data_IF_935084520755
#
_entry.id   IF_935084520755
#
_cell.length_a   1.000
_cell.length_b   1.000
_cell.length_c   1.000
_cell.angle_alpha   90.00
_cell.angle_beta   90.00
_cell.angle_gamma   90.00
#
_symmetry.space_group_name_H-M   'P 1'
#
loop_
_entity.id
_entity.type
_entity.pdbx_description
1 polymer ?
#
# COMPACT_ATOMS: atom_id res chain seq x y z
N UNK A 1 -17.70 5.59 8.85
CA UNK A 1 -18.52 5.74 10.38
C UNK A 1 -17.72 4.84 11.66
N UNK A 2 -18.31 3.61 11.61
CA UNK A 2 -18.09 2.28 12.46
C UNK A 2 -16.76 2.27 12.67
N UNK A 3 -15.95 2.15 11.48
CA UNK A 3 -14.63 2.12 11.58
C UNK A 3 -13.73 3.34 12.02
N UNK A 4 -14.25 4.42 11.82
CA UNK A 4 -13.27 5.72 12.33
C UNK A 4 -13.84 5.71 13.97
N UNK A 5 -14.80 4.84 14.50
CA UNK A 5 -14.96 5.31 15.72
C UNK A 5 -14.76 4.04 16.59
N UNK A 6 -14.22 2.74 16.34
CA UNK A 6 -13.52 1.65 16.66
C UNK A 6 -12.46 1.87 16.51
N UNK A 7 -11.35 2.18 15.69
CA UNK A 7 -10.13 2.27 15.44
C UNK A 7 -9.62 3.84 15.51
N UNK A 8 -10.36 4.99 15.51
CA UNK A 8 -9.71 6.23 15.50
C UNK A 8 -9.52 6.65 13.99
N UNK A 9 -10.07 6.26 12.93
CA UNK A 9 -9.72 6.31 11.58
C UNK A 9 -10.41 7.53 11.23
N UNK A 10 -9.54 8.52 10.63
CA UNK A 10 -10.03 9.78 10.76
C UNK A 10 -11.34 9.80 9.20
N UNK A 11 -12.31 10.00 9.48
CA UNK A 11 -13.60 10.23 9.32
C UNK A 11 -13.70 11.26 7.90
N UNK A 12 -14.43 11.09 6.67
CA UNK A 12 -14.32 12.04 5.56
C UNK A 12 -15.62 11.91 4.81
N UNK A 13 -16.27 12.63 4.00
CA UNK A 13 -17.41 12.62 3.62
C UNK A 13 -17.82 13.75 2.62
N UNK A 14 -19.08 13.66 1.52
CA UNK A 14 -19.37 14.53 0.69
C UNK A 14 -20.91 14.23 0.80
N UNK A 15 -21.76 15.18 0.04
CA UNK A 15 -23.09 15.13 -0.51
C UNK A 15 -22.98 13.96 -1.35
N UNK A 16 -24.00 13.31 -1.83
CA UNK A 16 -24.99 12.22 -3.28
C UNK A 16 -25.27 12.99 -3.71
N UNK A 17 -25.16 12.66 -5.04
CA UNK A 17 -25.73 13.56 -6.32
C UNK A 17 -27.42 13.36 -5.71
N UNK A 18 -28.35 12.40 -4.94
CA UNK A 18 -29.37 12.89 -4.34
C UNK A 18 -29.54 13.88 -3.48
N UNK A 19 -28.88 14.27 -2.64
CA UNK A 19 -28.98 15.51 -2.55
C UNK A 19 -29.29 16.79 -3.64
N UNK A 20 -28.22 16.90 -4.55
CA UNK A 20 -28.33 17.57 -5.15
C UNK A 20 -29.57 17.95 -5.82
N UNK A 21 -30.60 16.34 -6.49
CA UNK A 21 -31.43 16.46 -6.90
C UNK A 21 -32.79 16.13 -6.11
N UNK A 22 -32.41 16.77 -5.22
CA UNK A 22 -33.33 16.78 -4.00
C UNK A 22 -33.87 18.41 -3.95
N UNK A 23 -33.31 19.48 -4.13
CA UNK A 23 -33.58 20.42 -4.21
C UNK A 23 -34.04 21.25 -5.42
N UNK A 24 -34.93 22.47 -5.58
CA UNK A 24 -35.52 22.51 -6.85
C UNK A 24 -33.84 22.90 -8.35
N UNK A 25 -32.81 23.73 -7.51
CA UNK A 25 -31.86 24.01 -7.96
C UNK A 25 -30.50 23.31 -7.51
N UNK A 26 -29.46 23.32 -8.12
CA UNK A 26 -28.47 22.69 -7.68
C UNK A 26 -27.56 24.11 -6.65
N UNK A 27 -27.54 25.36 -7.01
CA UNK A 27 -27.42 26.22 -6.26
C UNK A 27 -27.48 26.07 -4.81
N UNK A 28 -28.87 26.11 -4.80
CA UNK A 28 -30.26 25.59 -3.29
C UNK A 28 -29.34 24.78 -3.14
N UNK A 29 -28.83 23.43 -3.58
CA UNK A 29 -28.43 22.69 -2.80
C UNK A 29 -27.33 22.76 -2.04
N UNK A 30 -26.47 23.30 -3.22
CA UNK A 30 -24.84 23.95 -2.25
C UNK A 30 -24.84 24.71 -1.72
N UNK A 31 -25.79 25.41 -1.33
CA UNK A 31 -25.82 27.20 -0.48
C UNK A 31 -26.37 25.93 0.90
N UNK A 32 -27.52 25.17 1.36
CA UNK A 32 -28.27 24.50 2.07
C UNK A 32 -26.87 23.76 2.75
N UNK A 33 -25.80 22.98 2.30
CA UNK A 33 -24.74 22.21 2.13
C UNK A 33 -23.80 23.22 3.19
N UNK A 34 -23.54 23.54 2.38
CA UNK A 34 -22.61 25.01 3.17
C UNK A 34 -23.23 25.55 3.83
N UNK A 35 -24.48 26.33 4.29
CA UNK A 35 -24.94 26.50 5.75
C UNK A 35 -25.33 25.58 7.04
N UNK A 36 -24.80 23.96 6.85
CA UNK A 36 -24.58 23.15 7.64
C UNK A 36 -23.20 22.67 7.95
N UNK A 37 -22.30 22.96 7.13
CA UNK A 37 -21.31 22.70 6.88
C UNK A 37 -20.10 23.29 6.56
N UNK A 38 -19.70 24.69 7.02
CA UNK A 38 -19.43 25.47 6.55
C UNK A 38 -17.49 25.51 5.84
N UNK A 39 -17.39 24.62 7.04
CA UNK A 39 -15.39 24.23 7.13
C UNK A 39 -15.13 23.12 6.59
N UNK A 40 -16.63 22.39 5.65
CA UNK A 40 -15.93 21.12 5.35
C UNK A 40 -16.76 21.20 4.03
N UNK A 41 -17.37 22.18 3.63
CA UNK A 41 -18.03 22.48 1.63
C UNK A 41 -17.03 21.71 1.20
N UNK A 42 -17.22 20.93 0.76
CA UNK A 42 -16.68 19.90 -0.72
C UNK A 42 -18.07 19.81 -1.22
N UNK A 43 -18.24 20.70 -2.65
CA UNK A 43 -19.63 20.60 -3.20
C UNK A 43 -19.02 19.70 -4.43
N UNK A 44 -20.61 18.43 -4.79
CA UNK A 44 -20.68 17.33 -6.04
C UNK A 44 -20.60 18.48 -7.10
N UNK A 45 -20.03 18.43 -7.97
CA UNK A 45 -20.30 19.49 -9.18
C UNK A 45 -20.85 19.18 -10.52
N UNK A 46 -20.73 17.58 -10.60
CA UNK A 46 -21.12 16.75 -12.11
C UNK A 46 -22.63 15.96 -11.75
N UNK A 47 -23.51 16.83 -11.06
CA UNK A 47 -24.81 15.85 -11.40
C UNK A 47 -25.68 16.39 -12.58
N UNK A 48 -25.48 17.76 -13.09
CA UNK A 48 -25.84 18.01 -14.18
C UNK A 48 -24.58 18.35 -15.33
N UNK A 49 -24.11 19.64 -14.99
CA UNK A 49 -23.04 20.02 -16.01
C UNK A 49 -21.62 20.49 -15.20
N UNK A 50 -20.86 19.80 -15.25
CA UNK A 50 -19.43 20.28 -14.23
C UNK A 50 -19.10 21.83 -15.00
N UNK A 51 -19.07 22.27 -15.78
CA UNK A 51 -18.64 23.66 -16.71
C UNK A 51 -19.65 24.42 -16.52
N UNK A 52 -21.01 24.23 -17.04
CA UNK A 52 -21.95 24.88 -17.20
C UNK A 52 -22.55 25.36 -16.06
N UNK A 53 -22.80 24.38 -15.10
CA UNK A 53 -23.69 24.23 -13.98
C UNK A 53 -22.85 24.83 -12.67
N UNK A 54 -22.33 23.38 -12.30
CA UNK A 54 -21.66 23.02 -10.95
C UNK A 54 -20.40 23.59 -10.47
N UNK A 55 -19.89 23.78 -11.30
CA UNK A 55 -18.17 24.78 -10.81
C UNK A 55 -19.14 26.28 -10.70
N UNK A 56 -19.84 26.92 -12.24
CA UNK A 56 -20.42 27.93 -11.60
C UNK A 56 -21.06 28.33 -10.01
N UNK A 57 -21.84 27.48 -9.83
CA UNK A 57 -22.44 27.74 -8.75
C UNK A 57 -21.38 27.28 -7.32
N UNK A 58 -20.69 26.43 -7.45
CA UNK A 58 -20.01 26.15 -6.53
C UNK A 58 -19.21 27.67 -6.13
N UNK A 59 -18.75 28.25 -7.23
CA UNK A 59 -17.77 29.60 -7.27
C UNK A 59 -19.30 30.49 -6.29
N UNK A 60 -20.23 30.85 -6.76
CA UNK A 60 -21.43 31.47 -6.47
C UNK A 60 -21.58 31.15 -4.94
N UNK A 61 -21.69 29.78 -4.69
CA UNK A 61 -21.83 29.49 -3.32
C UNK A 61 -20.35 30.44 -2.29
N UNK A 62 -19.38 30.09 -2.85
CA UNK A 62 -18.21 30.51 -1.80
C UNK A 62 -17.94 31.40 -1.81
N UNK A 63 -18.73 32.97 -2.48
CA UNK A 63 -18.58 34.28 -2.58
C UNK A 63 -19.71 34.93 -1.41
N UNK A 64 -20.96 34.22 -2.34
CA UNK A 64 -22.32 34.42 -1.35
C UNK A 64 -22.65 34.42 0.08
N UNK A 65 -22.32 32.69 0.33
CA UNK A 65 -22.42 32.17 1.82
C UNK A 65 -21.11 32.01 2.45
N UNK A 66 -20.10 31.63 1.75
CA UNK A 66 -18.97 30.87 2.41
C UNK A 66 -18.00 32.37 2.99
N UNK A 67 -17.93 33.18 1.91
CA UNK A 67 -17.17 34.41 2.34
C UNK A 67 -17.41 35.25 3.40
N UNK A 68 -18.88 35.60 3.16
CA UNK A 68 -19.32 36.59 4.33
C UNK A 68 -20.08 36.08 5.41
N UNK A 69 -19.60 34.52 5.75
CA UNK A 69 -19.30 33.76 7.29
C UNK A 69 -17.72 33.40 7.55
N UNK A 70 -16.71 34.22 7.18
CA UNK A 70 -15.54 33.96 7.29
C UNK A 70 -14.94 32.74 6.89
N UNK A 71 -15.51 31.92 6.23
CA UNK A 71 -15.17 30.80 5.26
C UNK A 71 -14.57 30.55 4.10
N UNK A 72 -13.99 29.61 3.52
CA UNK A 72 -13.89 29.35 2.34
C UNK A 72 -14.43 27.93 2.01
N UNK A 73 -14.46 27.69 0.81
CA UNK A 73 -14.45 26.79 -0.06
C UNK A 73 -13.87 25.39 0.10
N UNK A 74 -13.98 24.68 0.56
CA UNK A 74 -12.78 23.44 1.00
C UNK A 74 -12.50 22.31 -0.31
N UNK A 75 -13.79 22.62 -1.32
CA UNK A 75 -13.78 21.96 -2.28
C UNK A 75 -14.59 21.34 -3.04
N UNK A 76 -14.94 21.41 -4.46
CA UNK A 76 -14.86 20.23 -5.04
C UNK A 76 -14.68 18.66 -5.24
N UNK A 77 -16.05 18.30 -5.61
CA UNK A 77 -15.95 17.03 -6.27
C UNK A 77 -16.22 16.95 -7.60
N UNK A 78 -15.46 15.80 -8.62
CA UNK A 78 -15.80 15.20 -9.82
C UNK A 78 -16.12 13.66 -9.72
N UNK A 79 -16.82 12.93 -9.61
CA UNK A 79 -17.25 11.71 -9.50
C UNK A 79 -18.11 11.22 -10.92
N UNK A 80 -17.77 11.48 -12.47
CA UNK A 80 -18.38 11.23 -13.90
C UNK A 80 -17.65 11.77 -14.93
N UNK A 81 -17.18 11.45 -16.31
CA UNK A 81 -17.16 11.99 -17.37
C UNK A 81 -15.52 11.84 -17.80
N UNK A 82 -14.45 12.68 -18.30
CA UNK A 82 -12.78 12.92 -18.59
C UNK A 82 -12.70 13.65 -17.24
N UNK A 83 -12.06 12.98 -16.29
CA UNK A 83 -11.84 13.18 -14.49
C UNK A 83 -10.37 13.94 -15.24
N UNK A 84 -9.52 13.75 -16.09
CA UNK A 84 -8.07 14.32 -16.54
C UNK A 84 -8.75 16.33 -16.82
N UNK A 85 -9.56 16.13 -18.31
CA UNK A 85 -10.14 17.34 -18.48
C UNK A 85 -11.03 18.29 -18.04
N UNK A 86 -11.63 17.40 -17.14
CA UNK A 86 -12.51 18.05 -16.19
C UNK A 86 -11.74 19.21 -14.89
N UNK A 87 -10.89 18.20 -14.23
CA UNK A 87 -10.18 18.83 -13.26
C UNK A 87 -9.49 20.49 -14.25
N UNK A 88 -9.05 20.03 -15.08
CA UNK A 88 -8.14 21.08 -15.73
C UNK A 88 -8.65 22.40 -15.99
N UNK A 89 -9.67 22.37 -16.37
CA UNK A 89 -10.89 23.38 -16.71
C UNK A 89 -11.51 23.86 -15.13
N UNK A 90 -11.73 22.65 -14.22
CA UNK A 90 -12.29 23.51 -13.34
C UNK A 90 -11.07 24.42 -12.18
N UNK A 91 -10.06 23.91 -12.59
CA UNK A 91 -9.05 24.57 -11.78
C UNK A 91 -8.71 26.06 -12.07
N UNK A 92 -9.25 26.00 -13.72
CA UNK A 92 -8.80 27.09 -14.03
C UNK A 92 -10.13 28.38 -14.02
N UNK A 93 -11.27 27.64 -13.70
CA UNK A 93 -12.20 28.32 -13.61
C UNK A 93 -12.33 28.96 -12.00
N UNK A 94 -11.76 27.87 -10.88
CA UNK A 94 -11.27 28.09 -9.34
C UNK A 94 -10.53 29.12 -9.50
N UNK A 95 -9.24 29.27 -10.18
CA UNK A 95 -8.16 30.15 -9.76
C UNK A 95 -8.74 31.18 -10.54
N UNK A 96 -9.71 31.59 -11.35
CA UNK A 96 -9.94 32.46 -11.95
C UNK A 96 -10.91 33.81 -11.00
N UNK A 97 -11.45 33.19 -10.30
CA UNK A 97 -12.45 33.37 -8.96
C UNK A 97 -12.06 33.75 -7.80
N UNK A 98 -10.88 33.23 -7.72
CA UNK A 98 -9.72 33.53 -6.26
C UNK A 98 -10.36 32.43 -5.06
N UNK A 99 -9.81 31.55 -5.70
CA UNK A 99 -10.21 30.15 -5.33
C UNK A 99 -9.13 29.41 -5.39
N UNK A 100 -7.52 29.76 -5.26
CA UNK A 100 -6.60 28.71 -5.88
C UNK A 100 -6.74 27.54 -4.74
N UNK A 101 -7.35 27.78 -3.40
CA UNK A 101 -7.12 26.72 -1.99
C UNK A 101 -7.95 25.91 -2.01
N UNK A 102 -8.92 26.07 -2.95
CA UNK A 102 -10.09 24.93 -2.89
C UNK A 102 -9.48 23.78 -3.57
N UNK A 103 -9.59 22.72 -3.44
CA UNK A 103 -9.42 21.45 -3.30
C UNK A 103 -9.98 20.77 -4.41
N UNK A 104 -9.38 20.00 -5.60
CA UNK A 104 -10.19 19.24 -6.54
C UNK A 104 -10.14 17.55 -6.07
N UNK A 105 -11.17 17.05 -5.48
CA UNK A 105 -11.65 15.85 -5.65
C UNK A 105 -12.38 14.69 -6.46
N UNK A 106 -11.32 13.62 -6.71
CA UNK A 106 -11.80 12.70 -7.67
C UNK A 106 -12.27 11.47 -7.15
N UNK A 107 -13.39 10.54 -7.80
CA UNK A 107 -14.30 9.59 -7.14
C UNK A 107 -14.38 8.92 -8.73
N UNK A 108 -15.22 7.91 -8.93
CA UNK A 108 -15.66 6.80 -9.24
C UNK A 108 -15.01 5.80 -9.80
N UNK A 109 -14.81 4.52 -9.69
CA UNK A 109 -13.98 3.37 -9.94
C UNK A 109 -12.75 3.30 -10.29
N UNK A 110 -12.04 4.29 -8.81
CA UNK A 110 -10.72 4.65 -9.40
C UNK A 110 -9.96 3.61 -8.67
N UNK A 111 -8.85 3.33 -9.33
CA UNK A 111 -7.63 2.36 -8.82
C UNK A 111 -6.26 2.96 -9.53
N UNK A 112 -5.28 1.87 -8.68
CA UNK A 112 -4.14 2.34 -9.08
C UNK A 112 -4.07 2.70 -10.41
N UNK A 113 -3.98 2.24 -11.26
CA UNK A 113 -3.53 2.28 -13.09
C UNK A 113 -4.87 3.65 -13.30
N UNK A 114 -5.60 3.47 -13.14
CA UNK A 114 -6.57 5.05 -13.31
C UNK A 114 -6.09 6.14 -12.68
N UNK A 115 -5.60 5.98 -11.64
CA UNK A 115 -5.05 7.13 -10.99
C UNK A 115 -3.49 7.40 -11.49
N UNK A 116 -2.88 6.66 -11.76
CA UNK A 116 -1.65 6.24 -13.02
C UNK A 116 -1.75 7.35 -13.58
N UNK A 117 -2.73 6.52 -14.82
CA UNK A 117 -3.20 7.62 -15.80
C UNK A 117 -3.87 8.94 -15.93
N UNK A 118 -4.64 9.51 -14.90
CA UNK A 118 -4.84 10.28 -14.79
C UNK A 118 -3.71 11.86 -14.65
N UNK A 119 -2.84 11.45 -13.45
CA UNK A 119 -1.58 11.94 -12.83
C UNK A 119 -0.93 12.19 -14.23
N UNK A 120 -0.70 11.32 -15.49
CA UNK A 120 0.61 11.39 -16.69
C UNK A 120 -0.67 12.64 -17.67
N UNK A 121 -1.92 12.36 -17.43
CA UNK A 121 -2.25 13.29 -18.13
C UNK A 121 -2.34 14.81 -17.85
N UNK A 122 -2.22 15.09 -17.00
CA UNK A 122 -2.10 16.30 -16.18
C UNK A 122 -3.07 16.45 -15.52
N UNK A 123 -4.01 15.47 -14.68
CA UNK A 123 -5.24 16.12 -14.65
C UNK A 123 -4.49 16.75 -13.24
N UNK A 124 -5.56 17.77 -12.52
CA UNK A 124 -5.58 18.55 -11.21
C UNK A 124 -6.29 18.40 -10.21
N UNK A 125 -6.11 16.91 -9.19
CA UNK A 125 -6.57 16.53 -8.70
C UNK A 125 -5.85 16.49 -7.59
N UNK A 126 -6.46 16.85 -6.22
CA UNK A 126 -5.72 16.89 -5.10
C UNK A 126 -6.10 15.98 -4.24
N UNK A 127 -7.25 15.57 -4.46
CA UNK A 127 -7.34 13.70 -3.53
C UNK A 127 -8.35 13.13 -4.03
N UNK A 128 -7.99 11.80 -3.99
CA UNK A 128 -9.12 10.71 -4.53
C UNK A 128 -9.48 10.19 -3.58
N UNK A 129 -10.84 9.86 -4.09
CA UNK A 129 -11.93 9.24 -3.38
C UNK A 129 -11.84 7.67 -4.12
N UNK A 130 -10.66 6.98 -3.51
CA UNK A 130 -11.04 5.04 -3.93
C UNK A 130 -11.55 4.29 -2.84
N UNK A 131 -12.73 3.73 -3.62
CA UNK A 131 -13.90 3.28 -2.69
C UNK A 131 -13.44 1.22 -2.93
N UNK A 132 -14.57 1.07 -3.59
CA UNK A 132 -14.65 -0.78 -4.24
C UNK A 132 -13.34 -1.18 -4.55
N UNK A 133 -12.62 -0.77 -5.19
CA UNK A 133 -11.68 -1.57 -6.00
C UNK A 133 -10.12 -1.71 -4.82
N UNK A 134 -10.10 -0.70 -3.80
CA UNK A 134 -9.42 -0.40 -2.52
C UNK A 134 -9.75 -1.74 -1.56
N UNK A 135 -11.23 -1.64 -1.22
CA UNK A 135 -11.94 -2.22 -0.28
C UNK A 135 -11.47 -3.87 -0.30
N UNK A 136 -11.78 -4.23 -1.76
CA UNK A 136 -11.55 -5.67 -2.38
C UNK A 136 -10.80 -6.25 -3.07
N UNK A 137 -9.05 -5.52 -2.62
CA UNK A 137 -8.17 -5.59 -3.12
C UNK A 137 -8.39 -5.91 -4.52
N UNK A 138 -8.98 -5.59 -5.52
CA UNK A 138 -9.61 -6.14 -6.88
C UNK A 138 -8.65 -6.28 -7.53
N UNK A 139 -7.19 -6.04 -7.95
CA UNK A 139 -5.88 -6.32 -8.79
C UNK A 139 -5.62 -7.61 -8.32
N UNK A 140 -5.56 -7.58 -6.88
CA UNK A 140 -5.04 -8.94 -5.84
C UNK A 140 -6.10 -9.14 -4.73
N UNK A 141 -6.87 -9.50 -5.16
CA UNK A 141 -7.90 -9.44 -4.11
C UNK A 141 -7.49 -10.95 -3.01
N UNK A 142 -6.45 -11.79 -3.13
CA UNK A 142 -6.49 -13.16 -1.95
C UNK A 142 -4.95 -12.84 -1.48
N UNK A 143 -4.45 -12.83 -0.19
CA UNK A 143 -3.21 -12.86 -0.14
C UNK A 143 -3.11 -14.68 -0.59
N UNK A 144 -2.15 -15.29 -0.96
CA UNK A 144 -1.82 -16.62 -1.29
C UNK A 144 -1.41 -17.28 0.08
N UNK A 145 -1.70 -17.24 0.98
CA UNK A 145 -0.89 -17.67 2.19
C UNK A 145 -1.04 -19.13 2.70
N UNK A 146 -0.09 -19.70 2.39
CA UNK A 146 -0.06 -21.42 2.95
C UNK A 146 0.96 -21.29 4.07
N UNK A 147 0.42 -22.31 4.95
CA UNK A 147 1.22 -22.68 6.10
C UNK A 147 1.45 -24.83 5.27
N UNK A 148 3.11 -24.60 5.58
CA UNK A 148 3.54 -26.10 5.31
C UNK A 148 4.40 -26.72 6.25
N UNK A 149 4.45 -27.68 6.39
CA UNK A 149 5.15 -28.74 7.34
C UNK A 149 6.85 -28.66 6.80
N UNK A 150 7.18 -27.89 7.66
CA UNK A 150 9.20 -28.10 7.14
C UNK A 150 10.28 -28.74 8.34
N UNK A 151 9.58 -29.20 9.14
CA UNK A 151 10.61 -29.96 10.46
C UNK A 151 9.80 -30.58 10.81
N UNK A 152 9.59 -31.65 12.14
CA UNK A 152 9.35 -32.35 12.54
C UNK A 152 10.61 -32.59 14.43
N UNK A 153 10.02 -31.83 15.70
CA UNK A 153 11.23 -32.56 15.99
C UNK A 153 10.54 -33.54 17.70
N UNK A 154 11.77 -34.49 17.29
CA UNK A 154 11.53 -35.43 18.43
C UNK A 154 12.52 -35.84 19.16
N UNK A 155 12.36 -36.01 20.40
CA UNK A 155 13.27 -36.33 21.50
C UNK A 155 14.53 -34.51 21.60
N UNK A 156 13.75 -33.75 21.26
CA UNK A 156 14.48 -31.75 20.77
C UNK A 156 15.84 -32.28 19.71
N UNK A 157 15.69 -32.87 18.94
CA UNK A 157 15.96 -32.95 17.68
C UNK A 157 15.14 -32.97 16.75
N UNK A 158 15.76 -31.55 15.28
CA UNK A 158 14.68 -31.31 14.58
C UNK A 158 14.89 -31.90 13.49
N UNK A 159 14.13 -32.79 13.22
CA UNK A 159 13.99 -33.47 11.31
C UNK A 159 13.59 -32.47 10.21
N UNK A 160 14.61 -32.37 9.81
CA UNK A 160 13.63 -31.47 8.69
C UNK A 160 13.15 -32.30 7.22
N UNK A 161 12.03 -31.34 6.96
CA UNK A 161 10.89 -32.36 6.32
C UNK A 161 10.96 -31.35 5.01
N UNK A 162 11.27 -31.95 3.73
CA UNK A 162 10.95 -31.45 2.36
C UNK A 162 9.65 -32.12 1.42
N UNK A 163 9.12 -30.80 0.96
CA UNK A 163 7.90 -31.82 -0.07
C UNK A 163 8.79 -31.57 -1.54
N UNK A 164 8.69 -32.00 -2.13
CA UNK A 164 9.22 -31.93 -3.18
C UNK A 164 8.04 -31.68 -4.61
N UNK A 165 7.93 -30.59 -5.66
CA UNK A 165 7.27 -30.42 -6.70
C UNK A 165 8.24 -30.00 -8.26
N UNK A 166 7.49 -30.52 -9.25
CA UNK A 166 7.82 -30.00 -10.93
C UNK A 166 7.87 -28.63 -10.50
N UNK A 167 7.07 -27.89 -10.00
CA UNK A 167 7.20 -26.26 -9.87
C UNK A 167 8.26 -25.92 -9.10
N UNK A 168 9.68 -24.99 -9.37
CA UNK A 168 9.92 -24.66 -8.39
C UNK A 168 10.10 -24.20 -6.59
N UNK A 169 8.89 -22.94 -7.10
CA UNK A 169 8.35 -21.87 -6.00
C UNK A 169 7.36 -23.00 -4.98
N UNK A 170 7.14 -24.16 -5.65
CA UNK A 170 6.59 -25.40 -4.22
C UNK A 170 7.03 -25.56 -3.58
N UNK A 171 8.51 -25.77 -3.75
CA UNK A 171 9.41 -26.89 -3.12
C UNK A 171 9.41 -26.06 -1.64
N UNK A 172 9.01 -27.14 -0.63
CA UNK A 172 8.98 -25.72 0.63
C UNK A 172 10.99 -25.72 0.80
N UNK A 173 11.08 -25.35 1.97
CA UNK A 173 12.19 -24.40 2.62
C UNK A 173 12.16 -25.51 3.66
N UNK A 174 13.00 -26.63 4.03
CA UNK A 174 13.09 -27.50 4.77
C UNK A 174 13.99 -26.82 6.66
N UNK A 175 13.25 -27.63 7.61
CA UNK A 175 14.08 -27.19 8.74
C UNK A 175 13.65 -26.14 9.21
N UNK A 176 14.26 -25.59 10.70
CA UNK A 176 14.41 -24.57 11.37
C UNK A 176 15.46 -23.42 10.96
N UNK A 177 14.87 -22.26 10.75
CA UNK A 177 15.88 -21.50 10.02
C UNK A 177 15.04 -19.75 10.51
N UNK A 178 15.99 -18.88 9.91
CA UNK A 178 15.82 -17.52 10.33
C UNK A 178 15.83 -17.36 8.62
N UNK A 179 15.52 -15.47 8.87
CA UNK A 179 15.57 -14.97 7.86
C UNK A 179 15.70 -13.62 7.91
N UNK A 180 16.64 -12.71 7.77
CA UNK A 180 17.64 -11.74 7.54
C UNK A 180 17.36 -10.83 5.96
N UNK A 181 16.95 -9.40 7.05
CA UNK A 181 17.29 -8.59 5.84
C UNK A 181 18.84 -7.89 5.90
N UNK A 182 19.14 -7.93 4.51
CA UNK A 182 20.21 -7.22 4.42
C UNK A 182 20.25 -6.06 3.73
N UNK A 183 21.13 -5.11 4.24
CA UNK A 183 21.04 -3.47 3.94
C UNK A 183 22.38 -3.34 3.48
N UNK A 184 22.42 -2.12 2.47
CA UNK A 184 23.69 -1.46 1.76
C UNK A 184 23.45 -0.23 2.89
N UNK A 185 25.03 0.44 2.81
CA UNK A 185 25.34 1.45 3.53
C UNK A 185 24.71 2.58 3.65
N UNK A 186 23.54 3.37 2.65
CA UNK A 186 22.82 3.83 2.39
C UNK A 186 21.41 3.26 2.77
N UNK A 187 21.09 2.32 3.39
CA UNK A 187 20.08 1.93 4.30
C UNK A 187 19.08 1.30 3.51
N UNK A 188 18.66 0.90 2.08
CA UNK A 188 18.26 -0.06 1.36
C UNK A 188 18.56 -1.41 1.41
N UNK A 189 17.43 -2.24 1.90
CA UNK A 189 16.82 -3.58 1.75
C UNK A 189 17.58 -3.91 0.29
N UNK A 190 18.59 -4.98 0.23
CA UNK A 190 19.31 -5.51 -0.77
C UNK A 190 19.06 -7.01 -1.69
N UNK A 191 18.73 -7.78 -0.38
CA UNK A 191 17.94 -8.74 -0.61
C UNK A 191 17.43 -9.40 1.09
N UNK A 192 16.63 -10.25 0.78
CA UNK A 192 16.34 -11.00 2.41
C UNK A 192 17.14 -12.80 2.09
N UNK A 193 18.05 -13.03 3.32
CA UNK A 193 18.63 -14.18 3.06
C UNK A 193 17.95 -15.33 4.36
N UNK A 194 17.88 -16.70 3.74
CA UNK A 194 17.53 -17.78 4.50
C UNK A 194 19.11 -18.38 5.29
N UNK A 195 18.70 -18.72 6.92
CA UNK A 195 20.01 -19.30 7.44
C UNK A 195 19.05 -20.38 7.90
N UNK A 196 20.23 -21.28 8.53
CA UNK A 196 19.94 -22.00 9.28
C UNK A 196 19.22 -21.50 10.72
N UNK A 197 19.16 -21.58 11.78
CA UNK A 197 18.48 -21.17 13.02
C UNK A 197 19.50 -21.21 13.98
N UNK A 198 20.96 -21.59 14.01
CA UNK A 198 22.04 -21.68 14.28
C UNK A 198 22.59 -20.91 14.18
N UNK A 199 22.79 -20.28 12.47
CA UNK A 199 23.68 -19.48 11.94
C UNK A 199 23.16 -18.12 11.70
N UNK A 200 23.88 -17.02 12.57
CA UNK A 200 24.10 -15.73 12.66
C UNK A 200 25.25 -15.18 11.67
N UNK A 201 24.44 -14.23 10.93
CA UNK A 201 25.35 -13.37 9.76
C UNK A 201 26.13 -12.18 10.82
N UNK A 202 27.59 -12.36 10.45
CA UNK A 202 28.23 -11.55 11.05
C UNK A 202 28.49 -10.57 10.25
N UNK A 203 27.90 -9.00 9.95
CA UNK A 203 28.56 -7.92 9.29
C UNK A 203 29.67 -7.61 8.53
N UNK A 204 30.33 -7.87 10.11
CA UNK A 204 31.92 -7.54 9.78
C UNK A 204 32.94 -8.27 9.04
N UNK A 205 32.13 -9.20 8.19
CA UNK A 205 32.90 -10.36 7.57
C UNK A 205 31.92 -10.33 6.07
N UNK A 206 32.43 -10.63 4.92
CA UNK A 206 31.56 -11.27 3.77
C UNK A 206 31.02 -12.11 4.30
N UNK A 207 29.69 -11.80 3.92
CA UNK A 207 28.31 -13.16 4.15
C UNK A 207 27.94 -13.68 2.95
N UNK A 208 28.66 -15.07 2.38
CA UNK A 208 28.58 -15.48 1.43
C UNK A 208 27.07 -15.77 1.61
N UNK A 209 26.43 -15.73 0.12
CA UNK A 209 24.80 -16.04 -0.30
C UNK A 209 25.18 -17.01 -1.92
N UNK A 210 23.98 -17.98 -1.99
CA UNK A 210 23.89 -18.25 -2.71
C UNK A 210 22.32 -18.30 -3.62
N UNK A 211 22.02 -17.89 -4.73
CA UNK A 211 20.88 -17.48 -5.23
C UNK A 211 20.16 -18.61 -5.54
N UNK A 212 19.02 -19.17 -4.98
CA UNK A 212 18.24 -20.71 -5.03
C UNK A 212 18.10 -20.91 -6.89
N UNK A 213 17.44 -19.88 -7.55
CA UNK A 213 17.34 -20.71 -8.69
C UNK A 213 18.82 -20.31 -9.69
N UNK A 214 19.38 -19.25 -9.54
CA UNK A 214 21.02 -19.44 -9.90
C UNK A 214 21.79 -19.74 -9.45
N UNK A 215 22.29 -20.85 -9.40
CA UNK A 215 23.09 -21.02 -8.13
C UNK A 215 24.61 -20.81 -8.45
N UNK A 216 24.74 -20.56 -10.07
CA UNK A 216 26.37 -20.41 -10.35
C UNK A 216 26.84 -18.74 -9.84
N UNK A 217 25.48 -17.80 -9.73
CA UNK A 217 25.35 -16.87 -8.75
C UNK A 217 25.69 -16.79 -7.42
N UNK A 218 26.92 -17.17 -7.04
CA UNK A 218 27.46 -17.12 -5.35
C UNK A 218 28.18 -16.16 -5.43
N UNK A 219 28.24 -15.20 -4.30
CA UNK A 219 28.43 -13.74 -4.10
C UNK A 219 28.55 -13.52 -2.63
N UNK A 220 29.42 -12.35 -2.04
CA UNK A 220 29.19 -12.34 -0.66
C UNK A 220 28.73 -10.86 -0.93
N UNK A 221 27.59 -10.43 0.21
CA UNK A 221 26.97 -9.28 1.03
C UNK A 221 28.63 -8.94 1.65
N UNK A 222 29.24 -7.62 1.24
CA UNK A 222 30.38 -6.70 1.77
C UNK A 222 29.83 -5.51 2.57
N UNK A 223 30.18 -4.72 3.23
CA UNK A 223 29.81 -3.30 3.40
C UNK A 223 28.39 -3.26 3.77
N UNK A 224 27.32 -3.97 4.81
CA UNK A 224 26.51 -3.93 4.64
C UNK A 224 25.87 -4.38 6.42
N UNK A 225 24.72 -3.98 6.99
CA UNK A 225 23.72 -4.23 8.12
C UNK A 225 22.85 -5.37 7.93
N UNK A 226 22.48 -6.51 8.83
CA UNK A 226 21.49 -7.20 8.59
C UNK A 226 20.61 -6.84 9.78
N UNK A 227 19.39 -7.70 9.90
CA UNK A 227 18.03 -7.41 10.69
C UNK A 227 17.54 -8.71 10.40
N UNK A 228 17.13 -9.16 11.55
CA UNK A 228 15.97 -10.33 11.77
C UNK A 228 14.99 -10.21 11.21
N UNK A 229 14.59 -10.50 10.40
CA UNK A 229 12.58 -9.93 10.28
C UNK A 229 12.19 -11.08 10.99
N UNK A 230 11.64 -11.89 11.60
CA UNK A 230 11.56 -12.83 12.27
C UNK A 230 11.42 -12.51 13.72
N UNK A 231 10.14 -12.24 14.14
CA UNK A 231 9.70 -12.03 15.75
C UNK A 231 9.17 -12.57 16.53
N UNK A 232 9.11 -12.85 17.79
CA UNK A 232 8.17 -13.46 18.53
C UNK A 232 7.11 -13.23 18.85
N UNK A 233 5.76 -13.83 18.65
CA UNK A 233 4.44 -12.71 19.11
C UNK A 233 3.67 -13.58 19.82
N UNK A 234 3.90 -15.27 20.08
CA UNK A 234 3.24 -16.06 20.72
C UNK A 234 4.57 -16.76 21.96
N UNK A 235 4.19 -17.08 23.34
CA UNK A 235 5.15 -18.01 23.99
C UNK A 235 3.98 -18.56 24.45
N UNK A 236 3.78 -19.64 24.80
CA UNK A 236 2.86 -20.97 25.83
C UNK A 236 1.33 -20.53 25.86
N UNK A 237 1.53 -20.13 24.41
CA UNK A 237 -0.24 -19.55 23.94
C UNK A 237 -0.58 -17.82 24.65
N UNK A 238 0.43 -17.11 25.20
CA UNK A 238 0.73 -16.08 24.93
C UNK A 238 0.96 -15.09 24.55
N UNK A 239 0.14 -13.99 24.11
CA UNK A 239 1.16 -12.89 23.42
C UNK A 239 2.25 -12.13 24.07
N UNK A 240 3.29 -11.94 23.49
CA UNK A 240 4.41 -11.74 23.89
C UNK A 240 4.51 -10.23 23.77
N UNK A 241 3.96 -9.34 23.28
CA UNK A 241 3.43 -7.62 23.17
C UNK A 241 2.11 -7.62 22.75
N UNK A 242 1.23 -6.58 22.90
CA UNK A 242 -0.08 -6.08 22.73
C UNK A 242 0.21 -5.95 21.11
N UNK A 243 -0.77 -5.69 20.50
CA UNK A 243 -1.29 -5.68 19.20
C UNK A 243 -0.78 -4.04 18.50
N UNK A 244 0.17 -3.29 17.84
CA UNK A 244 0.55 -2.21 17.63
C UNK A 244 -1.03 -1.32 17.14
N UNK A 245 -0.84 -0.07 17.47
CA UNK A 245 -2.31 0.75 16.71
C UNK A 245 -2.47 1.16 15.76
N UNK A 246 -3.00 1.21 14.80
CA UNK A 246 -3.25 1.20 13.46
C UNK A 246 -2.14 2.54 12.90
N UNK A 247 -1.92 3.86 13.89
CA UNK A 247 -1.05 4.92 13.63
C UNK A 247 0.83 4.15 13.74
N UNK A 248 0.79 3.31 14.86
CA UNK A 248 1.93 2.90 14.91
C UNK A 248 2.47 2.32 13.51
N UNK A 249 1.32 0.54 13.15
CA UNK A 249 1.50 0.20 11.94
C UNK A 249 1.69 1.58 10.26
N UNK A 250 1.17 2.29 10.01
CA UNK A 250 0.99 3.15 9.41
C UNK A 250 2.21 3.86 9.09
N UNK A 251 2.91 4.28 10.52
CA UNK A 251 4.12 5.00 10.28
C UNK A 251 5.36 4.07 9.91
N UNK A 252 5.36 2.53 10.53
CA UNK A 252 6.22 1.38 10.18
C UNK A 252 6.13 1.35 9.06
N UNK A 253 4.34 1.57 7.56
CA UNK A 253 4.75 1.54 6.42
C UNK A 253 5.57 2.05 5.82
N UNK A 254 5.25 3.46 6.06
CA UNK A 254 5.68 4.55 5.84
C UNK A 254 7.29 4.64 5.65
N UNK A 255 7.66 4.48 6.78
CA UNK A 255 9.16 4.24 6.98
C UNK A 255 9.97 2.83 6.38
N UNK A 256 9.06 1.63 6.32
CA UNK A 256 9.53 0.93 4.99
C UNK A 256 10.00 1.29 3.59
N UNK A 257 8.54 2.11 2.72
CA UNK A 257 8.74 2.54 1.72
C UNK A 257 9.18 3.50 1.34
N UNK A 258 9.91 4.75 2.09
CA UNK A 258 10.41 5.95 1.88
C UNK A 258 11.91 5.60 2.59
N UNK A 259 12.61 4.44 3.15
CA UNK A 259 13.81 4.82 3.44
C UNK A 259 14.62 3.03 3.37
N UNK A 260 13.49 2.04 2.74
CA UNK A 260 13.92 0.81 2.93
C UNK A 260 13.95 0.11 1.88
N UNK A 261 12.73 0.09 1.32
CA UNK A 261 12.37 -0.46 0.01
C UNK A 261 13.03 0.59 -1.28
N UNK A 262 13.51 0.17 -2.29
CA UNK A 262 14.01 0.80 -3.29
C UNK A 262 12.79 1.04 -4.15
N UNK A 263 12.73 2.36 -4.45
CA UNK A 263 11.88 2.72 -5.49
C UNK A 263 11.54 2.28 -6.94
N UNK A 264 12.54 1.11 -7.74
CA UNK A 264 11.69 0.56 -8.29
C UNK A 264 11.47 -0.68 -7.96
N UNK A 265 11.22 -1.39 -7.05
CA UNK A 265 10.89 -2.50 -6.29
C UNK A 265 9.28 -1.95 -6.11
N UNK A 266 8.95 -0.77 -5.99
CA UNK A 266 7.82 0.36 -5.59
C UNK A 266 6.78 0.69 -7.01
N UNK A 267 7.10 -0.02 -8.27
CA UNK A 267 7.13 1.23 -9.64
C UNK A 267 5.89 -0.38 -9.90
N UNK A 268 4.75 0.41 -10.07
CA UNK A 268 3.05 -0.19 -10.64
C UNK A 268 3.12 -1.06 -11.76
N UNK A 269 4.27 -0.68 -13.00
CA UNK A 269 4.40 -1.60 -13.62
C UNK A 269 5.81 -2.06 -13.59
N UNK A 270 6.37 -3.43 -14.21
CA UNK A 270 7.21 -4.00 -14.03
C UNK A 270 8.01 -3.79 -12.62
N UNK A 271 7.97 -4.29 -11.96
CA UNK A 271 8.29 -4.19 -9.80
C UNK A 271 9.86 -4.72 -10.10
N UNK A 272 10.75 -4.19 -9.75
CA UNK A 272 12.13 -4.89 -9.53
C UNK A 272 11.88 -6.30 -8.76
N UNK A 273 12.20 -7.20 -8.52
CA UNK A 273 12.11 -8.46 -8.16
C UNK A 273 13.19 -8.19 -6.58
N UNK A 274 12.62 -8.30 -5.50
CA UNK A 274 13.39 -8.20 -4.04
C UNK A 274 13.65 -9.86 -4.21
N UNK A 275 15.10 -10.21 -3.93
CA UNK A 275 15.95 -11.09 -3.78
C UNK A 275 15.68 -11.78 -2.75
N UNK A 276 15.67 -13.28 -2.93
CA UNK A 276 15.63 -13.90 -1.62
C UNK A 276 16.62 -15.15 -1.58
N UNK A 277 17.91 -14.75 -1.24
CA UNK A 277 18.95 -15.68 -1.10
C UNK A 277 19.19 -16.77 -0.07
N UNK A 278 20.09 -17.93 -0.58
CA UNK A 278 20.35 -18.84 0.83
C UNK A 278 22.07 -18.56 1.56
N UNK A 279 21.93 -18.93 2.84
CA UNK A 279 23.46 -18.81 3.00
C UNK A 279 23.75 -20.84 2.45
N UNK A 280 25.37 -20.20 2.26
CA UNK A 280 25.63 -21.79 1.49
C UNK A 280 25.36 -22.91 2.24
N UNK A 281 25.36 -22.94 3.72
CA UNK A 281 25.12 -24.19 4.76
C UNK A 281 23.50 -24.76 4.49
N UNK A 282 22.66 -23.99 4.16
CA UNK A 282 21.01 -23.88 4.24
C UNK A 282 20.91 -24.37 2.99
N UNK A 283 21.44 -23.75 1.26
CA UNK A 283 20.95 -23.99 0.90
C UNK A 283 21.81 -25.83 -0.06
N UNK A 284 22.77 -25.89 0.96
CA UNK A 284 23.35 -27.61 0.83
C UNK A 284 22.33 -28.27 1.61
N UNK A 285 22.22 -28.19 2.77
CA UNK A 285 21.21 -28.72 3.40
C UNK A 285 19.79 -29.48 2.60
N UNK A 286 19.39 -28.10 1.96
CA UNK A 286 17.93 -28.06 0.86
C UNK A 286 18.29 -29.15 -0.15
N UNK A 287 19.42 -29.04 -0.68
CA UNK A 287 19.75 -30.13 -2.02
C UNK A 287 19.84 -31.11 -1.83
N UNK A 288 20.22 -31.99 -0.58
CA UNK A 288 20.51 -32.98 -0.27
C UNK A 288 19.11 -33.47 0.03
N UNK A 289 17.94 -32.88 0.80
CA UNK A 289 17.28 -33.32 0.87
C UNK A 289 16.43 -33.70 -0.20
N UNK A 290 16.50 -33.05 -1.11
CA UNK A 290 16.07 -32.55 -2.51
C UNK A 290 16.79 -34.12 -3.14
N UNK A 291 17.79 -34.50 -3.77
CA UNK A 291 17.76 -36.00 -3.95
C UNK A 291 17.90 -36.42 -3.32
N UNK A 292 18.30 -36.66 -1.85
CA UNK A 292 17.13 -38.35 -1.06
C UNK A 292 16.39 -37.92 -1.50
N UNK A 293 15.26 -37.27 -1.17
CA UNK A 293 13.46 -37.65 -1.49
C UNK A 293 13.33 -38.27 -2.63
N UNK A 294 14.22 -37.88 -3.89
CA UNK A 294 14.68 -38.23 -5.33
C UNK A 294 15.04 -39.91 -5.25
N UNK A 295 15.64 -40.12 -4.76
CA UNK A 295 16.43 -41.47 -4.88
C UNK A 295 15.37 -42.79 -4.19
N UNK A 296 14.28 -41.88 -3.28
CA UNK A 296 13.17 -42.81 -2.62
C UNK A 296 12.08 -43.42 -4.02
N UNK A 297 11.96 -42.53 -4.79
CA UNK A 297 11.38 -43.02 -5.85
C UNK A 297 11.75 -44.15 -7.20
#
# INVERSE_FOLDING_TARGET
>A
MLAGEMFGIPVSGTMAHSWVMYHDDEYTAFKRFAEIYPDNSVLLVDTYDVLASGVPNAIRVAKEVLMPMGKRLKGIRLDSGDLAYLSKKARKMLDAAGLEDCIIVASNSLDEFTIHSLLEQGARIDSFGVGERLITAKSDPVFGAVYKLVAVNKDKVCFPKIKVSETFEKITNPGQKRVWRVYNPDGFAVADLITMADELPDPSQPIPYVDPEKPWKSMAFTDCTVRELQETVMVDGRQTKPSPSIEEVRSYVKQQLDQEIWPEEQRLENPHTHYLDMSPAYYQMKMELLKAAQATK
#
